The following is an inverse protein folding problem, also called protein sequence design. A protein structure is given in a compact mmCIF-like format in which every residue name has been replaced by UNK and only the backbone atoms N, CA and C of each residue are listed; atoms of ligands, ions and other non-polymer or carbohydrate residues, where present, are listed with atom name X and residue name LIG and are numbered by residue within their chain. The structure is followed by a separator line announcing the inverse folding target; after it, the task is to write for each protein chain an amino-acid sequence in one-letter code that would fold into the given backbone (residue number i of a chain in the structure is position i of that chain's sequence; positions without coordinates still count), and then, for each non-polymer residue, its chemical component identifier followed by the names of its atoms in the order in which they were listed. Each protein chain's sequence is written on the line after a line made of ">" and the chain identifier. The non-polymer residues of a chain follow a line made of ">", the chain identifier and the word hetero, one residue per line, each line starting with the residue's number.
data_IF_342158194290
#
_entry.id   IF_342158194290
#
_cell.length_a   1.000
_cell.length_b   1.000
_cell.length_c   1.000
_cell.angle_alpha   90.00
_cell.angle_beta   90.00
_cell.angle_gamma   90.00
#
_symmetry.space_group_name_H-M   'P 1'
#
loop_
_entity.id
_entity.type
_entity.pdbx_description
1 polymer ?
#
# COMPACT_ATOMS: atom_id res chain seq x y z
N UNK A 1 -14.19 3.21 2.77
CA UNK A 1 -13.53 2.82 3.41
C UNK A 1 -12.07 3.36 3.38
N UNK A 2 -11.26 2.97 2.18
CA UNK A 2 -10.09 2.86 2.07
C UNK A 2 -9.35 4.30 3.42
N UNK A 3 -10.00 5.28 3.48
CA UNK A 3 -9.20 6.21 4.44
C UNK A 3 -8.92 6.01 5.83
N UNK A 4 -10.31 5.05 6.63
CA UNK A 4 -10.18 4.38 7.62
C UNK A 4 -9.45 2.98 7.46
N UNK A 5 -9.13 2.28 6.60
CA UNK A 5 -8.29 1.28 6.35
C UNK A 5 -6.49 1.61 6.46
N UNK A 6 -6.71 2.48 6.15
CA UNK A 6 -5.06 3.38 5.95
C UNK A 6 -4.96 4.05 7.31
N UNK A 7 -5.87 4.75 7.81
CA UNK A 7 -5.49 4.83 8.98
C UNK A 7 -5.15 4.38 10.30
N UNK A 8 -6.34 2.94 10.21
CA UNK A 8 -6.03 2.06 10.92
C UNK A 8 -4.58 1.22 10.40
N UNK A 9 -4.17 1.15 9.30
CA UNK A 9 -2.98 0.36 9.31
C UNK A 9 -1.99 0.86 9.68
N UNK A 10 -1.51 2.45 10.04
CA UNK A 10 -0.57 2.93 11.03
C UNK A 10 -0.52 1.89 12.52
N UNK A 11 -1.86 2.02 13.02
CA UNK A 11 -2.25 0.56 13.97
C UNK A 11 -1.40 -0.83 14.13
N UNK A 12 -2.32 -0.95 12.84
CA UNK A 12 -1.66 -2.58 12.46
C UNK A 12 -0.54 -2.76 11.97
N UNK A 13 0.31 -2.26 11.25
CA UNK A 13 1.54 -2.07 10.86
C UNK A 13 2.74 -1.58 12.08
N UNK A 14 2.78 -0.09 12.81
CA UNK A 14 3.20 -0.01 14.04
C UNK A 14 2.99 -0.91 15.32
N UNK A 15 1.68 -1.17 15.64
CA UNK A 15 1.58 -2.15 16.71
C UNK A 15 2.37 -3.03 16.70
N UNK A 16 2.71 -3.99 15.65
CA UNK A 16 3.57 -4.63 15.18
C UNK A 16 5.09 -4.93 15.63
N UNK A 17 5.52 -3.96 16.08
CA UNK A 17 6.59 -3.89 17.14
C UNK A 17 6.52 -4.04 18.29
N UNK A 18 5.37 -4.39 18.69
CA UNK A 18 4.71 -5.07 20.34
C UNK A 18 5.20 -3.77 21.17
N UNK A 19 6.11 -3.12 21.07
CA UNK A 19 6.66 -2.22 22.39
C UNK A 19 7.70 -0.79 21.95
N UNK A 20 7.30 -0.02 23.03
CA UNK A 20 7.80 1.42 23.09
C UNK A 20 8.37 1.62 24.01
N UNK A 21 9.55 0.95 23.80
CA UNK A 21 10.28 0.83 25.93
C UNK A 21 11.61 2.17 25.76
N UNK A 22 12.22 2.07 24.39
CA UNK A 22 13.15 2.84 24.71
C UNK A 22 13.50 3.63 23.21
N UNK A 23 14.58 4.09 23.18
CA UNK A 23 14.57 5.15 21.50
C UNK A 23 14.57 4.64 20.01
N UNK A 24 15.05 2.89 20.51
CA UNK A 24 15.37 2.13 19.10
C UNK A 24 13.74 1.47 18.74
N UNK A 25 13.20 1.11 19.56
CA UNK A 25 11.48 0.97 19.26
C UNK A 25 11.23 1.90 18.96
N UNK A 26 11.06 3.25 19.73
CA UNK A 26 10.21 4.49 18.79
C UNK A 26 10.84 4.75 17.66
N UNK A 27 11.89 4.41 17.33
CA UNK A 27 12.65 4.66 15.76
C UNK A 27 11.89 3.59 15.02
N UNK A 28 11.96 2.74 15.57
CA UNK A 28 11.59 1.42 14.50
C UNK A 28 9.69 1.74 14.01
N UNK A 29 9.57 2.01 15.28
CA UNK A 29 7.35 2.69 15.30
C UNK A 29 7.48 3.66 13.86
N UNK A 30 8.38 4.50 14.04
CA UNK A 30 8.79 5.81 13.07
C UNK A 30 8.94 5.43 12.19
N UNK A 31 9.89 4.37 11.52
CA UNK A 31 10.16 4.07 9.98
C UNK A 31 8.94 3.12 9.81
N UNK A 32 8.43 2.71 10.68
CA UNK A 32 7.15 1.94 9.98
C UNK A 32 5.92 2.39 9.63
N UNK A 33 5.93 3.54 10.20
CA UNK A 33 4.91 4.49 9.78
C UNK A 33 5.25 5.16 8.24
N UNK A 34 6.05 5.82 8.24
CA UNK A 34 7.09 6.03 7.09
C UNK A 34 7.08 4.79 6.19
N UNK A 35 7.07 3.73 6.18
CA UNK A 35 7.38 2.73 5.15
C UNK A 35 5.38 2.50 4.94
N UNK A 36 4.96 2.26 5.92
CA UNK A 36 3.19 2.23 5.74
C UNK A 36 2.53 2.80 5.05
N UNK A 37 2.47 4.65 4.78
CA UNK A 37 2.25 6.09 4.09
C UNK A 37 3.20 5.89 3.03
N UNK A 38 4.58 5.57 2.63
CA UNK A 38 5.38 5.30 1.49
C UNK A 38 4.44 4.45 0.67
N UNK A 39 3.87 3.20 0.98
CA UNK A 39 3.92 2.01 0.62
C UNK A 39 2.49 2.08 0.03
N UNK A 40 1.53 3.05 0.51
CA UNK A 40 0.24 3.30 0.82
C UNK A 40 0.15 4.19 -1.13
N UNK A 41 0.91 5.93 -0.98
CA UNK A 41 1.06 6.60 -1.38
C UNK A 41 1.52 6.41 -2.74
N UNK A 42 2.40 5.50 -2.80
CA UNK A 42 3.17 4.95 -3.90
C UNK A 42 2.40 4.14 -4.99
N UNK A 43 1.68 3.01 -3.91
CA UNK A 43 0.67 2.04 -5.00
C UNK A 43 -0.72 2.96 -4.99
N UNK A 44 -1.46 3.85 -4.77
CA UNK A 44 -2.25 5.04 -5.11
C UNK A 44 -1.87 5.56 -6.31
N UNK A 45 -0.57 6.59 -6.28
CA UNK A 45 -0.23 7.29 -7.84
C UNK A 45 0.22 5.90 -8.49
N UNK A 46 0.86 4.60 -8.56
CA UNK A 46 1.12 3.80 -9.15
C UNK A 46 -0.48 3.51 -9.97
N UNK A 47 -0.84 2.77 -9.61
CA UNK A 47 -2.84 2.69 -9.84
C UNK A 47 -3.06 3.59 -11.18
N UNK A 48 -3.09 5.25 -10.58
CA UNK A 48 -3.90 6.41 -11.23
C UNK A 48 -2.51 6.30 -12.59
N UNK A 49 -1.51 5.63 -12.42
CA UNK A 49 -0.44 5.90 -13.60
C UNK A 49 -1.01 5.02 -14.53
N UNK A 50 -1.11 3.59 -14.06
CA UNK A 50 -1.70 2.42 -14.91
C UNK A 50 -3.23 2.78 -15.51
N UNK A 51 -3.85 3.43 -15.09
CA UNK A 51 -5.61 4.03 -15.34
C UNK A 51 -4.99 4.99 -16.45
N UNK A 52 -4.68 6.00 -16.31
CA UNK A 52 -4.55 6.84 -16.99
C UNK A 52 -3.84 6.57 -18.72
N UNK A 53 -2.34 5.34 -18.36
CA UNK A 53 -2.04 5.32 -19.72
C UNK A 53 -3.24 3.70 -20.47
N UNK A 54 -3.51 3.58 -19.65
CA UNK A 54 -4.71 2.03 -19.81
C UNK A 54 -5.70 2.48 -20.73
N UNK A 55 -6.63 3.75 -20.18
CA UNK A 55 -7.80 4.26 -20.05
C UNK A 55 -8.13 5.50 -20.70
N UNK A 56 -6.69 6.70 -20.66
CA UNK A 56 -6.48 7.73 -20.67
C UNK A 56 -7.12 8.61 -19.62
N UNK A 57 -7.64 7.90 -18.71
CA UNK A 57 -8.75 8.65 -17.44
C UNK A 57 -8.30 8.32 -16.16
N UNK A 58 -8.23 8.91 -15.36
CA UNK A 58 -8.26 8.23 -13.87
C UNK A 58 -9.88 7.19 -13.32
N UNK A 59 -9.21 6.19 -12.95
CA UNK A 59 -10.53 5.63 -11.66
C UNK A 59 -10.36 5.53 -10.73
N UNK A 60 -11.46 6.12 -9.89
CA UNK A 60 -11.32 6.58 -8.16
C UNK A 60 -11.15 4.97 -7.32
N UNK A 61 -12.10 3.69 -8.00
CA UNK A 61 -11.99 2.06 -7.49
C UNK A 61 -10.52 1.91 -7.59
N UNK A 62 -9.71 1.75 -8.86
CA UNK A 62 -8.18 1.53 -8.94
C UNK A 62 -8.04 2.09 -8.48
N UNK A 63 -7.37 3.39 -8.11
CA UNK A 63 -6.69 4.28 -7.53
C UNK A 63 -6.48 3.55 -5.49
N UNK A 64 -7.89 3.78 -4.94
CA UNK A 64 -8.47 3.26 -3.86
C UNK A 64 -7.43 1.65 -3.12
N UNK A 65 -7.96 1.21 -4.39
CA UNK A 65 -7.52 -0.57 -4.46
C UNK A 65 -6.04 -0.48 -4.68
N UNK A 66 -4.99 -0.07 -5.32
CA UNK A 66 -3.71 0.55 -5.18
C UNK A 66 -3.26 1.21 -3.99
N UNK A 67 -4.01 1.87 -3.42
CA UNK A 67 -3.44 2.55 -1.86
C UNK A 67 -3.45 1.07 -0.96
N UNK A 68 -4.58 0.18 -0.72
CA UNK A 68 -5.24 -0.93 -0.58
C UNK A 68 -3.72 -1.76 -0.20
N UNK A 69 -3.79 -2.79 -2.14
CA UNK A 69 -2.69 -3.22 -2.19
C UNK A 69 -0.97 -2.65 -2.09
N UNK A 70 -0.64 -1.43 -1.98
CA UNK A 70 0.55 -0.89 -1.51
C UNK A 70 0.65 -1.97 0.13
N UNK A 71 -0.53 -1.12 0.82
CA UNK A 71 -0.87 -1.48 2.68
C UNK A 71 -0.72 -2.82 2.87
N UNK A 72 -0.85 -3.46 2.16
CA UNK A 72 -1.09 -5.29 2.24
C UNK A 72 0.38 -5.90 1.83
N UNK A 73 0.95 -5.38 0.88
CA UNK A 73 2.18 -5.88 0.69
C UNK A 73 3.10 -5.05 1.59
N UNK A 74 3.76 -4.08 1.96
CA UNK A 74 4.22 -3.37 2.90
C UNK A 74 4.13 -4.10 4.40
N UNK A 75 3.08 -4.98 4.70
CA UNK A 75 2.56 -5.44 5.99
C UNK A 75 3.01 -6.76 6.42
N UNK A 76 3.78 -7.65 5.22
CA UNK A 76 4.65 -8.67 5.25
C UNK A 76 6.08 -8.15 6.39
N UNK A 77 6.42 -7.08 6.01
CA UNK A 77 7.72 -7.31 6.88
C UNK A 77 7.85 -5.50 6.89
N UNK A 78 7.02 -4.71 7.54
CA UNK A 78 6.85 -3.06 7.36
C UNK A 78 8.08 -2.05 8.08
N UNK A 79 8.94 -2.77 8.56
CA UNK A 79 10.13 -2.31 9.69
C UNK A 79 11.45 -2.59 8.43
N UNK A 80 11.57 -3.48 7.75
CA UNK A 80 12.92 -3.83 6.98
C UNK A 80 13.46 -3.24 5.49
N UNK A 81 12.23 -2.53 5.33
CA UNK A 81 12.38 -1.79 4.14
C UNK A 81 13.02 -0.18 4.27
N UNK A 82 13.83 -0.16 3.35
CA UNK A 82 14.41 1.69 3.30
C UNK A 82 12.94 2.64 2.88
N UNK A 83 12.69 3.69 2.84
CA UNK A 83 11.43 4.67 2.90
C UNK A 83 11.36 4.35 1.14
N UNK A 84 12.56 4.77 0.09
CA UNK A 84 12.79 4.41 -1.26
C UNK A 84 12.26 2.81 -1.81
N UNK A 85 12.65 1.62 -1.10
CA UNK A 85 11.92 0.48 -1.11
C UNK A 85 10.80 0.78 -0.84
N UNK A 86 10.08 0.66 0.57
CA UNK A 86 8.78 0.84 0.71
C UNK A 86 8.03 1.62 -0.55
N UNK A 87 8.24 2.81 -0.78
CA UNK A 87 7.70 3.36 -2.28
C UNK A 87 7.90 2.61 -3.41
N UNK A 88 8.60 1.76 -3.97
CA UNK A 88 9.08 0.75 -4.73
C UNK A 88 8.00 -0.42 -4.53
N UNK A 89 8.10 -1.09 -3.31
CA UNK A 89 7.31 -2.44 -2.97
C UNK A 89 5.67 -1.86 -3.24
N UNK A 90 5.13 -0.50 -2.86
CA UNK A 90 4.02 0.27 -3.63
C UNK A 90 3.51 -0.02 -4.53
N UNK A 91 4.33 0.51 -5.21
CA UNK A 91 4.48 1.54 -6.62
C UNK A 91 3.94 -0.16 -7.26
N UNK A 92 4.78 -1.04 -6.94
CA UNK A 92 4.83 -2.74 -7.93
C UNK A 92 3.37 -3.26 -7.51
N UNK A 93 2.83 -3.34 -6.29
CA UNK A 93 1.78 -3.98 -6.21
C UNK A 93 0.66 -3.53 -6.53
N UNK A 94 0.52 -1.66 -5.93
CA UNK A 94 -0.78 -0.81 -6.58
C UNK A 94 -0.51 -0.65 -8.04
N UNK A 95 0.33 -1.14 -8.96
CA UNK A 95 0.52 -0.92 -10.53
C UNK A 95 -0.37 -2.78 -11.20
N UNK A 96 0.06 -3.78 -9.65
CA UNK A 96 -0.12 -4.81 -10.37
C UNK A 96 -1.66 -5.69 -9.78
N UNK A 97 -2.26 -4.63 -8.79
CA UNK A 97 -3.80 -5.02 -8.51
C UNK A 97 -4.90 -4.70 -9.39
N UNK A 98 -4.32 -3.28 -10.32
CA UNK A 98 -4.97 -3.06 -11.73
C UNK A 98 -5.28 -4.04 -12.59
N UNK A 99 -4.46 -4.82 -12.80
CA UNK A 99 -4.24 -6.22 -13.68
C UNK A 99 -4.75 -6.90 -13.08
N UNK A 100 -4.51 -7.52 -12.38
CA UNK A 100 -5.04 -8.73 -11.20
C UNK A 100 -6.82 -8.49 -10.93
N UNK A 101 -7.49 -7.29 -11.02
CA UNK A 101 -8.82 -7.14 -11.01
C UNK A 101 -9.22 -7.16 -12.19
N UNK A 102 -8.62 -7.05 -13.40
CA UNK A 102 -9.48 -7.06 -14.63
C UNK A 102 -9.26 -8.35 -15.35
N UNK A 103 -8.07 -9.26 -14.59
CA UNK A 103 -7.98 -10.53 -14.90
C UNK A 103 -9.07 -11.49 -14.16
N UNK A 104 -9.36 -11.33 -13.34
CA UNK A 104 -10.34 -11.77 -12.54
C UNK A 104 -12.10 -11.30 -13.43
N UNK A 105 -12.06 -10.03 -13.53
CA UNK A 105 -13.86 -9.80 -14.34
C UNK A 105 -13.29 -10.47 -15.37
N UNK A 106 -12.49 -10.86 -16.26
CA UNK A 106 -12.86 -11.72 -17.27
C UNK A 106 -12.29 -12.79 -16.79
N UNK A 107 -12.65 -13.82 -16.61
CA UNK A 107 -12.56 -14.78 -15.51
C UNK A 107 -14.29 -14.97 -15.30
N UNK A 108 -14.50 -13.91 -14.99
CA UNK A 108 -16.05 -13.84 -14.43
C UNK A 108 -16.30 -14.29 -13.07
N UNK A 109 -15.05 -14.45 -12.26
CA UNK A 109 -14.84 -14.29 -10.66
C UNK A 109 -15.28 -12.67 -9.61
N UNK A 110 -16.57 -12.93 -9.20
CA UNK A 110 -16.62 -11.59 -8.81
C UNK A 110 -16.92 -11.76 -7.46
N UNK A 111 -15.65 -10.84 -6.66
CA UNK A 111 -15.20 -10.80 -5.34
C UNK A 111 -15.75 -9.83 -4.61
#
# INVERSE_FOLDING_TARGET
>A
GTFILWFGWFGFNGGSQLMVSDFENATAVGQIFLNTNAAAAAGAIAALFVCKTTWGKADLTMILNGALAGLVAITADPLSPSPLYAVAIGAVSGALVVFSIIALDKLKIDD
#
